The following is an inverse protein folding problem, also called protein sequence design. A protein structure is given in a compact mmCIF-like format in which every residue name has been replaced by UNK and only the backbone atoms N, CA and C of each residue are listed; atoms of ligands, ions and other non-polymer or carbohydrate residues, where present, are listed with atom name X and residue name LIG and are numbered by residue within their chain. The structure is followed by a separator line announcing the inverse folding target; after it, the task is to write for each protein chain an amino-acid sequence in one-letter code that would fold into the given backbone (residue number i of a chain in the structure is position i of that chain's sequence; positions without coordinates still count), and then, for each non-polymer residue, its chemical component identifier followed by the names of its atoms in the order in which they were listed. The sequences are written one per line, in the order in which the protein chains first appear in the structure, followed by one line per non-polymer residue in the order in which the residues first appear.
data_IF_975047982861
#
_entry.id   IF_975047982861
#
_cell.length_a   1.000
_cell.length_b   1.000
_cell.length_c   1.000
_cell.angle_alpha   90.00
_cell.angle_beta   90.00
_cell.angle_gamma   90.00
#
_symmetry.space_group_name_H-M   'P 1'
#
loop_
_entity.id
_entity.type
_entity.pdbx_description
1 polymer ?
#
# COMPACT_ATOMS: atom_id res chain seq x y z
N UNK A 1 8.63 -30.15 -28.85
CA UNK A 1 7.76 -30.60 -29.43
C UNK A 1 6.33 -30.03 -28.94
N UNK A 2 6.07 -29.45 -29.82
CA UNK A 2 4.31 -28.56 -29.58
C UNK A 2 3.47 -29.15 -30.11
N UNK A 3 2.28 -29.50 -29.02
CA UNK A 3 1.13 -29.63 -29.33
C UNK A 3 0.04 -28.96 -29.36
N UNK A 4 -0.41 -28.28 -30.21
CA UNK A 4 -1.79 -27.65 -29.96
C UNK A 4 -2.75 -28.64 -30.33
N UNK A 5 -3.66 -28.27 -29.36
CA UNK A 5 -5.21 -28.86 -29.30
C UNK A 5 -6.44 -27.98 -29.41
N UNK A 6 -6.93 -28.25 -31.09
CA UNK A 6 -8.11 -27.33 -31.13
C UNK A 6 -8.88 -28.02 -30.76
N UNK A 7 -10.12 -27.43 -30.35
CA UNK A 7 -11.69 -28.51 -30.28
C UNK A 7 -12.69 -27.06 -30.07
N UNK A 8 -13.22 -26.62 -31.16
CA UNK A 8 -14.64 -27.06 -31.55
C UNK A 8 -15.59 -25.85 -30.88
N UNK A 9 -16.28 -24.73 -31.30
CA UNK A 9 -17.91 -24.48 -30.68
C UNK A 9 -18.72 -25.30 -31.20
N UNK A 10 -20.13 -25.28 -30.72
CA UNK A 10 -20.96 -25.14 -31.43
C UNK A 10 -22.18 -23.90 -30.99
N UNK A 11 -22.45 -23.15 -31.89
CA UNK A 11 -23.55 -22.13 -32.28
C UNK A 11 -24.79 -22.88 -31.44
N UNK A 12 -25.77 -22.06 -31.13
CA UNK A 12 -27.52 -22.26 -30.31
C UNK A 12 -28.18 -20.67 -30.64
N UNK A 13 -28.81 -20.60 -31.54
CA UNK A 13 -29.93 -19.16 -31.29
C UNK A 13 -31.01 -20.03 -31.02
N UNK A 14 -31.91 -19.51 -29.97
CA UNK A 14 -32.82 -20.01 -29.62
C UNK A 14 -33.63 -18.51 -29.17
N UNK A 15 -34.91 -17.83 -29.97
CA UNK A 15 -35.52 -16.88 -29.53
C UNK A 15 -36.36 -17.43 -28.56
N UNK A 16 -37.05 -16.46 -27.32
CA UNK A 16 -37.98 -17.02 -26.80
C UNK A 16 -38.82 -15.25 -26.11
N UNK A 17 -39.87 -15.06 -26.72
CA UNK A 17 -41.05 -14.20 -26.11
C UNK A 17 -41.26 -14.79 -24.91
N UNK A 18 -41.88 -13.89 -23.81
CA UNK A 18 -43.12 -13.88 -23.20
C UNK A 18 -43.37 -12.91 -21.99
N UNK A 19 -44.08 -11.63 -22.19
CA UNK A 19 -45.10 -11.22 -21.33
C UNK A 19 -44.37 -10.94 -19.80
N UNK A 20 -44.92 -9.06 -20.11
CA UNK A 20 -45.57 -8.37 -18.63
C UNK A 20 -46.81 -8.45 -18.30
N UNK A 21 -46.36 -9.16 -16.82
CA UNK A 21 -47.61 -9.13 -15.92
C UNK A 21 -47.20 -7.89 -15.02
N UNK A 22 -48.04 -7.28 -15.34
CA UNK A 22 -48.37 -5.90 -14.14
C UNK A 22 -49.45 -6.31 -13.02
N UNK A 23 -48.28 -6.25 -11.82
CA UNK A 23 -49.24 -6.33 -10.64
C UNK A 23 -49.60 -4.93 -9.81
N UNK A 24 -50.10 -4.55 -9.00
CA UNK A 24 -50.65 -3.64 -8.68
C UNK A 24 -49.58 -3.14 -7.97
N UNK A 25 -48.82 -2.04 -7.84
CA UNK A 25 -47.66 -1.45 -7.90
C UNK A 25 -48.13 -0.58 -5.91
N UNK A 26 -47.30 -1.48 -5.05
CA UNK A 26 -47.44 -0.94 -3.51
C UNK A 26 -46.37 0.38 -3.04
N UNK A 27 -46.98 1.56 -2.61
CA UNK A 27 -46.03 2.68 -2.68
C UNK A 27 -44.64 2.70 -1.68
N UNK A 28 -44.14 1.10 -1.70
CA UNK A 28 -43.06 0.89 -1.07
C UNK A 28 -42.23 0.11 -2.20
N UNK A 29 -42.70 0.09 -3.79
CA UNK A 29 -41.84 -0.40 -4.55
C UNK A 29 -42.48 0.91 -5.62
N UNK A 30 -42.88 1.73 -5.38
CA UNK A 30 -42.61 3.05 -6.20
C UNK A 30 -41.53 3.81 -6.20
N UNK A 31 -41.55 3.62 -4.38
CA UNK A 31 -40.22 4.43 -3.96
C UNK A 31 -38.89 3.23 -4.72
N UNK A 32 -38.83 2.45 -4.28
CA UNK A 32 -37.14 1.38 -4.60
C UNK A 32 -37.15 1.67 -6.45
N UNK A 33 -38.44 1.78 -7.19
CA UNK A 33 -38.72 1.95 -8.41
C UNK A 33 -37.74 3.44 -9.40
N UNK A 34 -38.24 4.27 -8.20
CA UNK A 34 -38.24 5.38 -8.63
C UNK A 34 -36.41 5.80 -8.41
N UNK A 35 -36.03 4.68 -7.00
CA UNK A 35 -34.79 5.05 -6.33
C UNK A 35 -33.93 4.11 -7.63
N UNK A 36 -33.98 3.20 -8.14
CA UNK A 36 -33.76 2.26 -8.78
C UNK A 36 -33.06 3.28 -10.34
N UNK A 37 -34.76 3.97 -10.73
CA UNK A 37 -34.40 4.51 -12.05
C UNK A 37 -33.80 6.01 -12.25
N UNK A 38 -33.96 6.58 -10.94
CA UNK A 38 -32.81 7.83 -10.69
C UNK A 38 -31.72 7.19 -10.81
N UNK A 39 -31.33 5.78 -9.79
CA UNK A 39 -29.92 5.42 -9.72
C UNK A 39 -29.04 5.06 -11.35
N UNK A 40 -30.34 4.41 -12.46
CA UNK A 40 -30.20 4.04 -14.01
C UNK A 40 -29.20 5.51 -14.01
N UNK A 41 -30.26 6.50 -14.58
CA UNK A 41 -30.09 7.63 -15.16
C UNK A 41 -28.89 7.71 -14.60
N UNK A 42 -28.74 8.22 -12.98
CA UNK A 42 -26.90 8.75 -12.76
C UNK A 42 -26.00 7.68 -13.01
N UNK A 43 -26.17 6.27 -13.10
CA UNK A 43 -25.34 5.31 -13.88
C UNK A 43 -24.92 5.54 -15.12
N UNK A 44 -26.22 5.81 -16.39
CA UNK A 44 -26.19 6.17 -17.84
C UNK A 44 -25.53 7.70 -17.75
N UNK A 45 -25.29 8.47 -17.06
CA UNK A 45 -24.67 9.52 -17.13
C UNK A 45 -23.31 9.15 -16.61
N UNK A 46 -22.82 8.31 -15.79
CA UNK A 46 -21.16 7.84 -15.06
C UNK A 46 -20.66 7.07 -16.10
N UNK A 47 -21.39 6.26 -17.16
CA UNK A 47 -20.80 5.46 -17.45
C UNK A 47 -20.41 5.90 -19.35
N UNK A 48 -19.12 7.02 -19.11
CA UNK A 48 -19.32 7.70 -20.26
C UNK A 48 -18.95 7.00 -21.75
N UNK A 49 -19.53 7.42 -22.66
CA UNK A 49 -19.47 6.88 -24.23
C UNK A 49 -18.21 7.34 -24.72
N UNK A 50 -17.19 6.86 -24.49
CA UNK A 50 -16.06 7.86 -25.21
C UNK A 50 -14.77 8.18 -24.38
N UNK A 51 -13.64 7.95 -23.87
CA UNK A 51 -12.59 8.37 -23.44
C UNK A 51 -11.63 7.58 -22.73
N UNK A 52 -10.48 8.02 -22.23
CA UNK A 52 -9.51 6.89 -22.00
C UNK A 52 -9.90 6.30 -21.08
N UNK A 53 -9.71 4.68 -21.10
CA UNK A 53 -9.80 3.86 -19.72
C UNK A 53 -9.27 4.74 -18.62
N UNK A 54 -9.76 4.08 -17.35
CA UNK A 54 -9.16 4.59 -15.83
C UNK A 54 -7.61 3.85 -16.06
N UNK A 55 -6.87 4.49 -15.56
CA UNK A 55 -5.50 3.62 -15.18
C UNK A 55 -5.35 3.27 -13.96
N UNK A 56 -4.28 2.07 -13.42
CA UNK A 56 -4.40 1.89 -11.87
C UNK A 56 -4.07 2.64 -10.98
N UNK A 57 -3.26 3.75 -11.52
CA UNK A 57 -2.75 5.39 -10.63
C UNK A 57 -4.16 6.05 -10.62
N UNK A 58 -4.92 6.15 -11.21
CA UNK A 58 -6.20 6.67 -11.12
C UNK A 58 -7.16 5.99 -9.92
N UNK A 59 -6.82 4.93 -10.16
CA UNK A 59 -7.99 3.94 -9.53
C UNK A 59 -7.28 3.54 -7.72
N UNK A 60 -5.95 4.00 -7.84
CA UNK A 60 -4.97 3.87 -6.03
C UNK A 60 -5.38 5.25 -6.03
N UNK A 61 -5.48 6.42 -6.21
CA UNK A 61 -5.99 7.50 -5.86
C UNK A 61 -7.60 7.50 -5.40
N UNK A 62 -8.21 7.06 -6.44
CA UNK A 62 -9.57 6.94 -5.82
C UNK A 62 -9.92 6.29 -4.41
N UNK A 63 -9.41 5.38 -4.80
CA UNK A 63 -9.26 4.08 -3.50
C UNK A 63 -9.16 4.82 -2.45
N UNK A 64 -7.45 5.29 -2.20
CA UNK A 64 -7.00 6.09 -1.70
C UNK A 64 -8.45 6.78 -0.97
N UNK A 65 -8.89 8.06 -2.01
CA UNK A 65 -9.72 9.08 -1.31
C UNK A 65 -11.12 8.65 -0.53
N UNK A 66 -11.35 7.38 -0.93
CA UNK A 66 -12.56 6.64 -0.48
C UNK A 66 -12.33 6.29 1.02
N UNK A 67 -11.27 5.59 0.88
CA UNK A 67 -10.62 5.35 2.14
C UNK A 67 -10.11 6.30 3.60
N UNK A 68 -9.35 7.19 3.12
CA UNK A 68 -9.28 8.58 3.90
C UNK A 68 -11.04 9.07 4.50
N UNK A 69 -11.69 9.14 3.50
CA UNK A 69 -13.09 9.68 3.61
C UNK A 69 -13.78 9.17 4.34
N UNK A 70 -13.73 7.56 4.62
CA UNK A 70 -14.47 6.90 5.52
C UNK A 70 -13.47 6.78 7.14
N UNK A 71 -12.44 6.45 6.90
CA UNK A 71 -11.34 6.22 8.04
C UNK A 71 -11.90 7.57 8.61
N UNK A 72 -12.08 8.67 8.44
CA UNK A 72 -12.70 9.84 9.10
C UNK A 72 -13.60 9.68 10.10
N UNK A 73 -14.77 9.19 9.50
CA UNK A 73 -15.98 9.10 10.46
C UNK A 73 -16.74 7.77 10.76
N UNK A 74 -15.28 7.07 10.49
CA UNK A 74 -16.05 5.74 11.17
C UNK A 74 -15.52 5.29 12.55
N UNK A 75 -16.14 4.16 13.76
CA UNK A 75 -15.37 3.77 14.93
C UNK A 75 -14.09 3.22 14.65
N UNK A 76 -13.68 3.32 15.74
CA UNK A 76 -11.94 2.78 16.30
C UNK A 76 -11.96 1.12 15.55
N UNK A 77 -13.03 0.09 15.79
CA UNK A 77 -13.03 -1.05 15.30
C UNK A 77 -13.03 -1.41 14.05
N UNK A 78 -13.87 -0.50 13.25
CA UNK A 78 -14.28 -0.43 11.82
C UNK A 78 -12.85 -0.07 11.25
N UNK A 79 -12.04 0.94 11.50
CA UNK A 79 -11.33 1.87 11.06
C UNK A 79 -10.38 0.89 11.13
N UNK A 80 -9.92 -0.14 11.75
CA UNK A 80 -8.64 -1.20 11.82
C UNK A 80 -9.14 -2.01 10.43
N UNK A 81 -10.23 -2.73 10.69
CA UNK A 81 -10.73 -3.48 9.18
C UNK A 81 -10.78 -2.86 8.05
N UNK A 82 -10.90 -1.61 7.96
CA UNK A 82 -10.76 -0.73 6.69
C UNK A 82 -9.12 -0.01 6.36
N UNK A 83 -7.95 -0.01 7.20
CA UNK A 83 -6.78 -0.27 7.20
C UNK A 83 -6.46 -1.57 6.76
N UNK A 84 -6.61 -2.47 7.46
CA UNK A 84 -6.40 -3.93 6.90
C UNK A 84 -6.50 -4.28 5.49
N UNK A 85 -7.70 -3.97 5.05
CA UNK A 85 -8.15 -4.35 3.61
C UNK A 85 -7.17 -3.08 2.74
N UNK A 86 -7.80 -1.85 3.13
CA UNK A 86 -6.74 -1.12 2.15
C UNK A 86 -5.09 -1.59 2.19
N UNK A 87 -4.17 -1.85 3.06
CA UNK A 87 -3.16 -1.94 3.18
C UNK A 87 -3.19 -3.55 1.62
N UNK A 88 -3.99 -4.34 2.19
CA UNK A 88 -4.00 -5.32 1.38
C UNK A 88 -4.36 -5.40 -0.51
N UNK A 89 -5.12 -4.28 -0.16
CA UNK A 89 -5.67 -3.58 -1.73
C UNK A 89 -4.64 -3.12 -2.55
N UNK A 90 -3.63 -2.29 -1.73
CA UNK A 90 -2.40 -1.65 -2.31
C UNK A 90 -1.39 -2.52 -2.35
N UNK A 91 -1.30 -4.14 -1.91
CA UNK A 91 0.16 -5.20 -2.23
C UNK A 91 -0.68 -5.36 -3.54
N UNK A 92 -1.71 -5.84 -3.42
CA UNK A 92 -2.76 -7.07 -4.91
C UNK A 92 -2.14 -6.01 -6.17
N UNK A 93 -2.71 -4.64 -5.60
CA UNK A 93 -2.36 -3.57 -7.03
C UNK A 93 -1.06 -3.47 -7.48
N UNK A 94 0.23 -3.62 -6.72
CA UNK A 94 1.28 -3.88 -6.50
C UNK A 94 1.80 -4.66 -7.71
N UNK A 95 1.35 -5.93 -7.07
CA UNK A 95 1.36 -7.77 -7.62
C UNK A 95 0.64 -7.65 -9.34
N UNK A 96 -0.16 -6.82 -9.28
CA UNK A 96 -1.10 -7.30 -10.17
C UNK A 96 -0.51 -6.26 -11.71
N UNK A 97 0.04 -4.96 -11.27
CA UNK A 97 0.76 -3.77 -12.29
C UNK A 97 1.80 -4.37 -12.34
N UNK A 98 2.98 -4.97 -11.57
CA UNK A 98 4.04 -5.71 -11.85
C UNK A 98 4.12 -7.00 -13.15
N UNK A 99 2.74 -7.35 -12.75
CA UNK A 99 3.05 -9.28 -13.95
C UNK A 99 1.95 -7.99 -15.06
N UNK A 100 1.49 -7.24 -15.32
CA UNK A 100 0.77 -6.58 -16.51
C UNK A 100 1.82 -5.97 -17.12
N UNK A 101 2.37 -7.08 -17.71
CA UNK A 101 3.41 -6.80 -18.87
C UNK A 101 2.90 -7.27 -20.76
N UNK A 102 1.28 -7.40 -20.42
CA UNK A 102 0.82 -8.22 -21.65
C UNK A 102 -0.33 -7.22 -22.13
N UNK A 103 -0.10 -5.32 -21.53
CA UNK A 103 -1.19 -4.82 -22.41
C UNK A 103 -2.81 -4.72 -21.83
N UNK A 104 -3.24 -5.75 -21.11
CA UNK A 104 -4.29 -6.15 -20.06
C UNK A 104 -4.54 -4.75 -18.86
N UNK A 105 -5.70 -4.02 -19.47
CA UNK A 105 -6.10 -3.08 -17.86
C UNK A 105 -6.17 -4.47 -16.76
N UNK A 106 -6.18 -3.82 -15.62
CA UNK A 106 -5.95 -4.81 -14.44
C UNK A 106 -6.88 -4.00 -13.84
N UNK A 107 -7.55 -2.74 -13.70
CA UNK A 107 -8.30 -2.11 -12.86
C UNK A 107 -10.12 -2.65 -12.67
N UNK A 108 -10.77 -3.26 -14.08
CA UNK A 108 -11.46 -3.75 -13.65
C UNK A 108 -11.97 -4.85 -13.02
N UNK A 109 -10.70 -6.23 -12.68
CA UNK A 109 -10.75 -6.52 -11.91
C UNK A 109 -10.16 -6.02 -10.27
N UNK A 110 -9.31 -5.16 -10.34
CA UNK A 110 -9.26 -4.49 -9.01
C UNK A 110 -9.89 -3.85 -8.43
N UNK A 111 -11.04 -3.42 -8.88
CA UNK A 111 -12.52 -2.60 -8.52
C UNK A 111 -13.30 -3.93 -8.01
N UNK A 112 -13.42 -4.87 -8.83
CA UNK A 112 -14.30 -6.19 -8.53
C UNK A 112 -14.04 -6.68 -7.14
N UNK A 113 -12.62 -7.23 -7.26
CA UNK A 113 -12.23 -7.48 -5.77
C UNK A 113 -11.96 -6.61 -4.70
N UNK A 114 -11.50 -5.39 -4.88
CA UNK A 114 -11.29 -4.37 -4.30
C UNK A 114 -12.79 -4.15 -4.00
N UNK A 115 -13.68 -3.50 -4.46
CA UNK A 115 -15.13 -3.52 -3.50
C UNK A 115 -15.81 -4.46 -2.91
N UNK A 116 -15.64 -5.64 -3.53
CA UNK A 116 -16.27 -7.05 -2.84
C UNK A 116 -15.56 -7.20 -1.14
N UNK A 117 -14.50 -6.49 -0.93
CA UNK A 117 -13.65 -6.25 0.54
C UNK A 117 -14.14 -5.27 1.11
N UNK A 118 -14.77 -4.16 0.49
CA UNK A 118 -14.45 -3.33 1.27
C UNK A 118 -15.85 -2.91 1.45
N UNK A 119 -16.56 -3.00 0.41
CA UNK A 119 -18.25 -2.80 0.59
C UNK A 119 -18.50 -3.37 2.01
N UNK A 120 -18.44 -4.72 2.30
CA UNK A 120 -19.12 -5.20 4.11
C UNK A 120 -18.86 -4.13 4.97
N UNK A 121 -17.72 -3.66 5.28
CA UNK A 121 -16.68 -2.79 6.40
C UNK A 121 -17.42 -1.46 6.16
N UNK A 122 -17.71 -1.21 4.95
CA UNK A 122 -18.56 0.31 4.93
C UNK A 122 -20.17 0.24 5.26
N UNK A 123 -20.61 -0.81 4.42
CA UNK A 123 -22.28 -1.10 5.13
C UNK A 123 -22.25 -1.61 6.82
N UNK A 124 -21.21 -1.89 7.44
CA UNK A 124 -21.18 -2.16 8.65
C UNK A 124 -21.48 -1.04 9.30
N UNK A 125 -20.40 -0.09 8.90
CA UNK A 125 -20.44 1.68 9.89
C UNK A 125 -21.51 2.66 9.43
N UNK A 126 -22.61 2.17 8.58
CA UNK A 126 -23.78 3.15 8.45
C UNK A 126 -24.48 3.08 9.66
N UNK A 127 -24.69 2.05 10.38
CA UNK A 127 -25.86 2.41 11.93
C UNK A 127 -25.34 3.42 12.78
N UNK A 128 -23.88 2.95 12.58
CA UNK A 128 -22.99 4.00 13.69
C UNK A 128 -22.66 5.48 13.42
N UNK A 129 -23.02 6.07 12.48
CA UNK A 129 -22.93 7.24 11.87
C UNK A 129 -24.09 8.12 11.94
N UNK A 130 -24.26 10.18 12.06
CA UNK A 130 -25.17 10.62 12.23
C UNK A 130 -25.62 10.33 10.54
N UNK A 131 -26.92 10.45 10.43
CA UNK A 131 -28.45 10.65 9.51
C UNK A 131 -28.04 11.15 8.44
N UNK A 132 -27.07 12.15 8.12
CA UNK A 132 -26.55 12.93 6.85
C UNK A 132 -25.28 12.17 6.15
N UNK A 133 -24.18 11.85 6.89
CA UNK A 133 -23.09 11.08 6.91
C UNK A 133 -23.80 9.23 6.28
N UNK A 134 -24.94 8.78 7.10
CA UNK A 134 -25.62 7.76 6.64
C UNK A 134 -25.79 7.24 5.03
N UNK A 135 -26.81 8.30 5.23
CA UNK A 135 -27.56 8.04 4.11
C UNK A 135 -26.71 8.65 2.85
N UNK A 136 -25.87 9.74 2.79
CA UNK A 136 -24.71 10.10 1.45
C UNK A 136 -23.83 8.66 1.31
N UNK A 137 -23.68 7.88 2.36
CA UNK A 137 -22.46 6.90 1.99
C UNK A 137 -23.29 5.50 1.85
N UNK A 138 -24.50 5.60 1.97
CA UNK A 138 -25.35 4.44 1.54
C UNK A 138 -25.95 4.67 -0.10
N UNK A 139 -26.26 5.51 0.11
CA UNK A 139 -26.47 6.34 -1.61
C UNK A 139 -25.16 5.91 -2.98
N UNK A 140 -24.07 6.41 -1.90
CA UNK A 140 -22.36 5.97 -2.45
C UNK A 140 -21.95 4.46 -2.38
N UNK A 141 -22.54 3.97 -1.30
CA UNK A 141 -22.26 2.36 -2.06
C UNK A 141 -23.22 1.97 -2.69
N UNK A 142 -24.61 1.66 -2.97
CA UNK A 142 -25.95 1.43 -3.42
C UNK A 142 -25.56 1.82 -5.29
N UNK A 143 -24.66 3.02 -5.34
CA UNK A 143 -24.57 3.46 -6.97
C UNK A 143 -23.15 2.48 -6.93
N UNK A 144 -22.40 2.22 -6.84
CA UNK A 144 -21.10 1.39 -6.76
C UNK A 144 -21.53 0.04 -6.60
N UNK A 145 -22.14 -0.48 -5.82
CA UNK A 145 -22.89 -2.12 -5.80
C UNK A 145 -23.38 -2.38 -7.02
N UNK A 146 -24.44 -1.29 -7.79
CA UNK A 146 -24.97 -1.43 -8.51
C UNK A 146 -24.03 -1.29 -10.32
N UNK A 147 -22.93 -0.45 -10.02
CA UNK A 147 -21.74 -0.43 -10.98
C UNK A 147 -21.42 -1.58 -10.96
N UNK A 148 -21.10 -2.04 -9.83
CA UNK A 148 -20.19 -3.60 -10.11
C UNK A 148 -20.60 -4.78 -10.42
N UNK A 149 -22.12 -4.65 -9.93
CA UNK A 149 -23.24 -5.91 -10.83
C UNK A 149 -23.39 -5.82 -12.11
N UNK A 150 -23.44 -4.69 -12.62
CA UNK A 150 -23.26 -4.69 -14.36
C UNK A 150 -22.51 -5.03 -14.71
N UNK A 151 -21.11 -4.26 -14.36
CA UNK A 151 -19.68 -5.00 -14.85
C UNK A 151 -19.49 -6.60 -14.82
N UNK A 152 -20.23 -7.14 -13.92
CA UNK A 152 -20.05 -8.64 -13.51
C UNK A 152 -21.11 -9.47 -15.07
N UNK A 153 -22.09 -8.40 -15.09
CA UNK A 153 -23.27 -9.40 -15.73
C UNK A 153 -23.25 -9.11 -17.53
N UNK A 154 -22.09 -8.56 -17.79
CA UNK A 154 -22.33 -8.20 -19.00
C UNK A 154 -21.07 -8.90 -20.19
N UNK A 155 -21.76 -9.82 -21.08
CA UNK A 155 -20.59 -10.32 -22.00
C UNK A 155 -19.93 -8.84 -23.14
N UNK A 156 -20.82 -7.89 -22.96
CA UNK A 156 -20.57 -6.51 -23.49
C UNK A 156 -19.42 -6.19 -22.33
N UNK A 157 -17.86 -6.21 -22.94
CA UNK A 157 -17.04 -5.88 -22.52
C UNK A 157 -16.80 -4.39 -22.27
N UNK A 158 -17.22 -4.32 -20.76
CA UNK A 158 -16.20 -2.71 -20.48
C UNK A 158 -16.67 -1.94 -20.74
N UNK A 159 -18.00 -1.28 -20.61
CA UNK A 159 -18.29 -0.15 -20.18
C UNK A 159 -16.92 1.03 -19.94
N UNK A 160 -16.04 1.07 -20.21
CA UNK A 160 -14.98 1.66 -20.41
C UNK A 160 -14.97 2.61 -18.68
N UNK A 161 -14.36 2.43 -18.01
CA UNK A 161 -14.66 3.15 -16.79
C UNK A 161 -13.93 4.79 -17.34
N UNK A 162 -14.38 5.71 -17.13
CA UNK A 162 -13.68 6.70 -17.51
C UNK A 162 -13.56 7.75 -16.07
N UNK A 163 -12.44 8.49 -16.69
CA UNK A 163 -11.70 9.05 -15.28
C UNK A 163 -13.23 10.20 -14.33
N UNK A 164 -13.96 10.70 -15.24
CA UNK A 164 -15.29 11.92 -14.84
C UNK A 164 -16.49 10.66 -14.12
N UNK A 165 -16.73 9.58 -14.12
CA UNK A 165 -17.23 8.37 -13.90
C UNK A 165 -16.66 8.36 -12.27
N UNK A 166 -15.46 8.31 -12.01
CA UNK A 166 -14.57 8.37 -10.45
C UNK A 166 -14.58 9.80 -9.91
N UNK A 167 -14.82 10.35 -10.69
CA UNK A 167 -14.83 11.76 -10.66
C UNK A 167 -16.21 12.08 -9.55
N UNK A 168 -17.47 11.59 -10.28
CA UNK A 168 -18.66 11.96 -10.07
C UNK A 168 -18.68 11.09 -9.00
N UNK A 169 -18.11 9.70 -8.56
CA UNK A 169 -18.31 8.54 -7.10
C UNK A 169 -17.88 9.17 -6.23
N UNK A 170 -16.61 9.72 -6.56
CA UNK A 170 -16.34 10.87 -5.17
C UNK A 170 -16.84 11.67 -4.64
N UNK A 171 -17.40 12.87 -5.73
CA UNK A 171 -18.26 13.90 -5.93
C UNK A 171 -19.21 13.30 -4.74
N UNK A 172 -20.01 12.06 -4.51
CA UNK A 172 -20.90 11.78 -4.23
C UNK A 172 -20.67 11.64 -2.62
N UNK A 173 -19.61 11.26 -2.15
CA UNK A 173 -19.18 11.19 -0.86
C UNK A 173 -18.68 12.42 0.04
N UNK A 174 -17.87 13.27 -0.87
CA UNK A 174 -17.31 14.87 -0.18
C UNK A 174 -17.89 15.78 -1.36
N UNK A 175 -18.82 16.35 -1.61
CA UNK A 175 -19.03 17.41 -2.48
C UNK A 175 -18.20 18.43 -2.77
N UNK A 176 -17.45 19.06 -1.34
CA UNK A 176 -16.87 20.10 -0.79
C UNK A 176 -15.73 19.92 -1.21
N UNK A 177 -15.39 18.51 -1.61
CA UNK A 177 -13.10 17.91 -1.64
C UNK A 177 -13.12 19.22 -2.58
N UNK A 178 -11.52 19.56 -2.51
CA UNK A 178 -10.75 20.74 -3.20
C UNK A 178 -9.68 19.35 -4.06
N UNK A 179 -9.31 20.09 -5.07
CA UNK A 179 -8.49 19.07 -5.93
C UNK A 179 -8.80 18.13 -6.72
N UNK A 180 -8.65 17.37 -7.95
CA UNK A 180 -8.55 16.15 -8.17
C UNK A 180 -8.95 14.63 -6.92
N UNK A 181 -10.22 14.01 -6.98
CA UNK A 181 -9.99 13.39 -6.56
C UNK A 181 -9.37 11.63 -6.86
N UNK A 182 -8.98 11.96 -8.34
CA UNK A 182 -8.44 10.90 -8.77
C UNK A 182 -6.67 11.37 -9.16
N UNK A 183 -6.48 12.41 -8.77
CA UNK A 183 -4.78 13.25 -9.09
C UNK A 183 -4.15 11.95 -8.15
N UNK A 184 -3.42 11.43 -8.84
CA UNK A 184 -2.34 10.34 -8.18
C UNK A 184 -1.14 11.37 -7.78
N UNK A 185 -0.56 10.94 -6.46
CA UNK A 185 0.56 11.97 -5.80
C UNK A 185 1.47 10.59 -5.24
N UNK A 186 2.65 10.95 -5.00
CA UNK A 186 3.85 10.40 -4.44
C UNK A 186 3.87 11.03 -2.42
N UNK A 187 3.43 12.09 -2.22
CA UNK A 187 3.30 13.00 -1.30
C UNK A 187 2.69 11.98 -0.11
N UNK A 188 3.83 12.63 1.26
CA UNK A 188 3.21 12.16 2.55
C UNK A 188 1.84 12.72 2.92
N UNK A 189 0.95 11.51 3.00
CA UNK A 189 -0.54 11.46 3.28
C UNK A 189 -1.13 11.70 4.56
N UNK A 190 -1.46 12.45 5.73
CA UNK A 190 -1.45 12.72 6.79
C UNK A 190 -2.84 12.10 7.42
N UNK A 191 -3.96 12.32 6.63
CA UNK A 191 -4.82 11.51 6.54
C UNK A 191 -4.88 10.20 7.08
N UNK A 192 -4.19 9.53 6.17
CA UNK A 192 -3.61 8.08 5.47
C UNK A 192 -2.67 7.63 6.52
N UNK A 193 -1.93 8.26 7.16
CA UNK A 193 -1.01 7.95 8.59
C UNK A 193 -1.87 7.95 9.13
N UNK A 194 -2.74 8.62 9.83
CA UNK A 194 -3.82 8.69 11.20
C UNK A 194 -4.43 7.40 10.87
N UNK A 195 -5.19 7.34 9.63
CA UNK A 195 -5.91 5.82 9.75
C UNK A 195 -4.92 4.81 9.68
N UNK A 196 -3.76 4.82 9.36
CA UNK A 196 -2.90 3.57 9.88
C UNK A 196 -2.08 3.52 11.11
N UNK A 197 -2.91 4.72 11.95
CA UNK A 197 -2.10 4.81 13.57
C UNK A 197 -0.79 5.32 13.53
N UNK A 198 0.20 5.59 12.27
CA UNK A 198 1.44 5.97 11.97
C UNK A 198 1.45 7.37 12.91
N UNK A 199 0.79 8.28 13.02
CA UNK A 199 1.30 9.49 13.70
C UNK A 199 1.33 10.34 13.01
N UNK A 200 2.04 11.57 13.32
CA UNK A 200 2.63 12.56 12.84
C UNK A 200 3.60 12.12 11.59
N UNK A 201 3.55 13.13 10.15
CA UNK A 201 4.76 12.38 9.40
C UNK A 201 6.29 12.55 10.14
N UNK A 202 7.23 11.63 9.45
CA UNK A 202 9.04 11.93 9.72
C UNK A 202 8.94 13.03 9.08
N UNK A 203 10.01 13.87 9.62
CA UNK A 203 10.78 15.11 9.47
C UNK A 203 11.24 14.64 7.46
N UNK A 204 10.65 15.51 6.65
CA UNK A 204 11.26 15.21 5.40
C UNK A 204 12.75 15.65 5.12
N UNK A 205 13.38 15.15 4.26
CA UNK A 205 14.45 15.19 4.30
C UNK A 205 15.15 16.46 3.87
N UNK A 206 16.52 17.17 4.55
CA UNK A 206 16.96 18.63 4.50
C UNK A 206 17.20 18.72 3.17
N UNK A 207 16.38 19.91 2.10
CA UNK A 207 16.87 19.98 0.81
C UNK A 207 18.33 20.55 0.00
N UNK A 208 19.26 19.71 1.00
CA UNK A 208 20.83 19.61 1.07
C UNK A 208 21.65 18.45 0.21
N UNK A 209 20.59 18.37 -0.97
CA UNK A 209 21.77 17.59 -2.31
C UNK A 209 21.04 17.78 -3.11
N UNK A 210 21.08 18.47 -4.23
CA UNK A 210 20.19 19.29 -5.42
C UNK A 210 20.84 17.58 -6.37
N UNK A 211 20.27 16.70 -6.09
CA UNK A 211 20.75 15.26 -6.63
C UNK A 211 19.95 15.16 -8.19
N UNK A 212 21.44 15.50 -8.96
CA UNK A 212 21.08 15.10 -10.56
C UNK A 212 20.48 14.10 -10.70
N UNK A 213 19.64 14.03 -10.60
CA UNK A 213 18.84 13.09 -11.52
C UNK A 213 18.77 13.54 -13.25
N UNK A 214 19.64 13.05 -13.80
CA UNK A 214 19.43 13.20 -15.57
C UNK A 214 18.13 12.20 -15.68
N UNK A 215 17.12 13.14 -16.32
CA UNK A 215 15.79 12.16 -17.12
C UNK A 215 16.26 10.67 -17.62
N UNK A 216 16.12 9.41 -17.21
CA UNK A 216 16.20 8.45 -17.68
C UNK A 216 14.27 7.71 -16.68
N UNK A 217 14.07 7.90 -16.18
CA UNK A 217 12.42 7.32 -15.66
C UNK A 217 11.99 8.79 -15.79
N UNK A 218 10.81 8.58 -16.38
CA UNK A 218 9.64 10.24 -16.29
C UNK A 218 9.60 10.53 -15.41
N UNK A 219 9.95 11.83 -14.60
CA UNK A 219 9.24 12.59 -13.44
C UNK A 219 8.06 13.09 -14.33
N UNK A 220 6.84 12.88 -13.28
CA UNK A 220 5.92 13.06 -13.56
C UNK A 220 5.83 14.25 -11.97
N UNK A 221 6.02 15.04 -11.60
CA UNK A 221 5.42 15.98 -10.77
C UNK A 221 6.10 17.75 -10.79
N UNK A 222 5.43 18.00 -11.57
CA UNK A 222 5.44 19.98 -11.55
C UNK A 222 4.69 19.98 -10.35
N UNK A 223 5.71 20.31 -9.22
CA UNK A 223 5.04 21.21 -7.92
C UNK A 223 4.55 22.51 -8.38
N UNK A 224 3.96 22.85 -7.48
CA UNK A 224 2.96 24.41 -7.38
C UNK A 224 3.51 24.54 -6.08
N UNK A 225 4.42 25.56 -5.73
CA UNK A 225 5.33 26.39 -4.82
C UNK A 225 3.73 27.40 -4.64
N UNK A 226 3.12 26.46 -3.18
CA UNK A 226 2.40 28.07 -2.60
C UNK A 226 3.06 27.53 -1.06
N UNK A 227 3.46 29.09 -0.86
CA UNK A 227 4.37 29.55 0.65
C UNK A 227 3.44 29.54 1.44
N UNK A 228 3.26 28.91 1.98
CA UNK A 228 2.30 29.25 3.75
C UNK A 228 3.61 29.16 4.94
N UNK A 229 3.92 30.06 6.10
CA UNK A 229 5.26 29.95 6.63
C UNK A 229 4.41 29.01 8.37
N UNK A 230 5.49 28.22 8.44
CA UNK A 230 5.05 27.58 9.76
C UNK A 230 6.17 28.59 10.55
N UNK A 231 5.11 28.59 11.77
CA UNK A 231 6.12 29.09 12.78
C UNK A 231 7.16 28.07 13.62
N UNK A 232 7.90 27.96 14.00
CA UNK A 232 8.99 27.01 14.39
C UNK A 232 8.86 26.95 15.77
N UNK A 233 8.77 25.62 16.45
CA UNK A 233 9.84 25.06 17.45
C UNK A 233 10.39 24.04 17.22
N UNK A 234 11.61 24.24 17.04
CA UNK A 234 12.72 23.23 16.72
C UNK A 234 13.23 23.21 17.96
N UNK A 235 13.08 21.37 18.51
CA UNK A 235 14.30 20.75 19.54
C UNK A 235 15.46 20.57 17.94
N UNK A 236 16.32 21.14 17.76
CA UNK A 236 17.81 20.73 16.79
C UNK A 236 18.09 19.43 17.71
N UNK A 237 17.72 18.79 17.54
CA UNK A 237 18.51 17.43 17.68
C UNK A 237 19.85 17.26 17.04
N UNK A 238 20.88 17.52 17.63
CA UNK A 238 22.46 17.46 16.89
C UNK A 238 22.49 16.47 16.05
N UNK A 239 22.77 16.96 14.52
CA UNK A 239 22.78 15.97 13.37
C UNK A 239 24.26 15.03 13.72
N UNK A 240 24.68 14.46 14.21
CA UNK A 240 26.17 13.81 14.02
C UNK A 240 26.60 13.97 12.81
N UNK A 241 27.94 14.35 12.56
CA UNK A 241 28.50 14.68 11.44
C UNK A 241 28.76 13.19 10.68
N UNK A 242 28.90 12.23 11.23
CA UNK A 242 28.80 11.02 10.82
C UNK A 242 27.55 10.46 9.78
N UNK A 243 26.40 11.12 9.95
CA UNK A 243 25.01 10.52 9.49
C UNK A 243 24.91 10.82 7.70
N UNK A 244 25.50 12.68 8.08
CA UNK A 244 26.02 12.81 6.63
C UNK A 244 26.33 12.29 5.49
N UNK A 245 27.89 11.74 5.83
CA UNK A 245 28.25 10.67 5.51
C UNK A 245 27.74 9.49 4.66
N UNK A 246 26.55 9.42 5.00
CA UNK A 246 26.09 8.08 4.70
C UNK A 246 25.29 8.11 3.38
N UNK A 247 24.63 9.63 3.33
CA UNK A 247 24.07 9.65 1.91
C UNK A 247 25.40 9.92 1.35
N UNK A 248 24.68 8.90 -0.36
CA UNK A 248 25.91 9.38 -1.00
C UNK A 248 27.27 8.67 -1.38
N UNK A 249 27.47 7.05 -0.11
CA UNK A 249 28.43 6.47 0.07
C UNK A 249 27.91 4.79 -0.69
N UNK A 250 28.91 4.48 -1.12
CA UNK A 250 29.17 2.81 -0.84
C UNK A 250 30.50 2.53 -0.92
N UNK A 251 30.72 1.43 -0.11
CA UNK A 251 31.94 0.87 0.62
C UNK A 251 32.78 0.58 -0.55
N UNK A 252 34.37 0.71 -0.12
CA UNK A 252 35.27 0.20 -0.54
C UNK A 252 36.07 -0.78 0.27
N UNK A 253 36.43 -1.50 -0.22
CA UNK A 253 36.81 -2.70 0.95
C UNK A 253 37.86 -1.96 1.85
N UNK A 254 38.41 -1.00 1.73
CA UNK A 254 39.12 -0.34 3.09
C UNK A 254 38.36 0.49 3.90
N UNK A 255 37.46 0.67 3.62
CA UNK A 255 36.47 1.58 4.62
C UNK A 255 34.97 0.87 4.84
N UNK A 256 34.94 -0.78 4.45
CA UNK A 256 33.24 -1.57 4.48
C UNK A 256 33.41 -0.86 5.99
N UNK A 257 34.55 -1.59 7.24
CA UNK A 257 33.72 -1.50 8.52
C UNK A 257 33.19 -0.47 9.09
N UNK A 258 33.90 0.52 8.85
CA UNK A 258 33.25 2.14 9.00
C UNK A 258 32.19 2.47 8.93
N UNK A 259 32.00 2.06 7.19
CA UNK A 259 30.12 2.48 7.04
C UNK A 259 29.52 1.32 7.75
N UNK A 260 29.60 0.05 7.74
CA UNK A 260 28.54 -0.85 8.79
C UNK A 260 28.52 -0.28 9.83
N UNK A 261 29.64 -0.09 10.80
CA UNK A 261 29.36 0.36 12.15
C UNK A 261 28.29 1.68 12.04
N UNK A 262 28.61 3.20 11.10
CA UNK A 262 27.58 4.08 10.71
C UNK A 262 26.10 3.67 10.70
N UNK A 263 26.20 2.45 9.61
CA UNK A 263 24.50 1.91 9.61
C UNK A 263 24.25 1.54 11.02
N UNK A 264 24.79 0.48 11.56
CA UNK A 264 24.53 0.01 12.84
C UNK A 264 23.73 0.79 13.63
N UNK A 265 25.07 1.99 14.02
CA UNK A 265 24.65 3.43 15.00
C UNK A 265 23.26 3.52 13.94
N UNK A 266 22.98 4.41 13.18
CA UNK A 266 21.45 4.63 12.08
C UNK A 266 20.61 3.51 12.80
N UNK A 267 20.45 2.38 12.34
CA UNK A 267 19.59 1.24 12.48
C UNK A 267 19.50 1.37 14.59
N UNK A 268 20.26 1.51 15.56
CA UNK A 268 20.23 1.40 16.63
C UNK A 268 19.56 2.53 17.22
N UNK A 269 19.63 3.49 16.85
CA UNK A 269 19.04 4.94 17.47
C UNK A 269 17.58 4.96 16.64
N UNK A 270 17.32 4.48 15.52
CA UNK A 270 16.11 4.61 14.99
C UNK A 270 15.14 3.40 15.71
N UNK A 271 15.40 2.54 16.13
CA UNK A 271 15.26 1.30 16.92
C UNK A 271 14.83 1.57 18.60
N UNK A 272 15.71 2.35 19.13
CA UNK A 272 15.21 3.18 20.37
C UNK A 272 14.71 4.24 20.36
N UNK A 273 14.03 5.39 19.27
CA UNK A 273 13.55 5.63 18.88
C UNK A 273 11.65 5.49 19.09
N UNK A 274 11.87 4.66 18.20
CA UNK A 274 10.38 3.67 17.90
C UNK A 274 9.89 2.86 18.66
N UNK A 275 11.04 2.38 19.57
CA UNK A 275 10.56 1.52 20.98
C UNK A 275 9.60 2.43 22.05
N UNK A 276 10.34 3.69 22.13
CA UNK A 276 9.76 4.62 22.65
C UNK A 276 8.84 5.26 22.48
N UNK A 277 8.36 5.78 21.05
CA UNK A 277 7.48 5.96 20.24
C UNK A 277 6.12 5.06 20.55
N UNK A 278 6.02 3.84 20.32
CA UNK A 278 5.52 2.89 20.45
C UNK A 278 5.24 2.06 21.74
N UNK A 279 5.47 3.03 22.95
CA UNK A 279 5.86 1.98 24.41
C UNK A 279 6.11 0.33 24.34
N UNK A 280 6.85 -0.25 24.23
CA UNK A 280 6.97 -1.58 23.92
C UNK A 280 7.30 -1.89 25.33
N UNK A 281 7.08 -2.96 25.68
CA UNK A 281 7.46 -3.21 26.88
C UNK A 281 8.81 -4.06 26.40
N UNK A 282 9.69 -4.17 27.31
CA UNK A 282 11.16 -4.21 27.23
C UNK A 282 11.59 -5.54 27.03
N UNK A 283 11.17 -6.71 26.93
CA UNK A 283 10.73 -7.53 25.98
C UNK A 283 10.75 -7.70 24.89
N UNK A 284 9.92 -6.95 24.14
CA UNK A 284 9.38 -6.73 22.59
C UNK A 284 10.69 -5.45 22.17
N UNK A 285 11.17 -4.28 22.78
CA UNK A 285 12.20 -3.92 22.40
C UNK A 285 13.30 -4.38 22.33
N UNK A 286 13.95 -5.17 22.97
CA UNK A 286 14.90 -6.19 21.62
C UNK A 286 14.59 -6.95 21.00
N UNK A 287 13.18 -7.76 20.86
CA UNK A 287 12.96 -8.42 19.40
C UNK A 287 12.78 -7.18 18.20
N UNK A 288 12.27 -5.99 18.76
CA UNK A 288 11.88 -5.03 17.64
C UNK A 288 13.13 -4.42 17.11
N UNK A 289 14.46 -3.71 18.18
CA UNK A 289 15.38 -4.00 17.66
C UNK A 289 15.86 -5.11 16.84
N UNK A 290 15.70 -6.06 16.87
CA UNK A 290 16.53 -7.38 15.89
C UNK A 290 15.59 -7.55 15.20
N UNK A 291 14.15 -7.18 14.74
CA UNK A 291 13.70 -7.06 13.58
C UNK A 291 14.23 -6.09 12.44
N UNK A 292 14.43 -4.74 13.01
CA UNK A 292 14.78 -3.38 12.13
C UNK A 292 16.09 -4.14 11.49
N UNK A 293 16.80 -4.20 12.54
CA UNK A 293 18.44 -4.75 11.65
C UNK A 293 18.75 -5.39 10.94
N UNK A 294 17.19 -7.00 11.18
CA UNK A 294 17.47 -8.27 10.20
C UNK A 294 16.85 -7.61 8.81
N UNK A 295 15.51 -7.34 8.66
CA UNK A 295 14.91 -6.30 7.97
C UNK A 295 16.05 -5.46 6.76
N UNK A 296 16.59 -4.32 7.58
CA UNK A 296 17.89 -3.93 6.36
C UNK A 296 19.03 -4.20 5.91
N UNK A 297 19.12 -6.20 6.77
CA UNK A 297 20.18 -7.10 5.82
C UNK A 297 19.72 -7.44 5.14
N UNK A 298 17.91 -8.27 5.06
CA UNK A 298 17.49 -8.90 4.61
C UNK A 298 17.17 -8.55 3.06
N UNK A 299 17.02 -6.62 3.15
CA UNK A 299 16.25 -6.33 2.07
C UNK A 299 17.30 -5.24 1.44
N UNK A 300 19.31 -5.52 1.81
CA UNK A 300 19.67 -4.72 0.68
C UNK A 300 21.15 -4.96 1.36
N UNK A 301 21.55 -5.68 2.90
CA UNK A 301 22.13 -5.96 3.36
C UNK A 301 23.35 -4.72 3.95
N UNK A 302 22.18 -3.91 4.23
CA UNK A 302 22.64 -2.18 4.81
C UNK A 302 23.05 -1.38 3.38
N UNK A 303 22.48 -1.73 2.55
CA UNK A 303 23.01 -0.85 1.14
C UNK A 303 21.81 0.05 1.22
N UNK A 304 22.36 1.44 1.16
CA UNK A 304 21.56 2.52 0.62
C UNK A 304 21.82 2.91 -0.99
N UNK A 305 22.94 2.61 -1.27
CA UNK A 305 23.39 2.77 -2.58
C UNK A 305 23.71 1.56 -3.36
N UNK A 306 24.48 1.86 -4.45
CA UNK A 306 25.23 0.82 -5.14
C UNK A 306 25.46 2.01 -6.32
N UNK A 307 27.01 1.35 -7.04
CA UNK A 307 27.80 2.05 -8.22
C UNK A 307 27.02 1.56 -9.48
N UNK A 308 26.35 1.93 -10.42
CA UNK A 308 26.32 2.02 -11.34
C UNK A 308 26.99 2.62 -12.91
N UNK A 309 27.92 1.88 -12.97
CA UNK A 309 29.11 2.63 -13.59
C UNK A 309 29.43 3.67 -12.97
N UNK A 310 29.62 5.09 -13.86
CA UNK A 310 30.18 6.15 -12.83
C UNK A 310 28.89 6.82 -11.98
N UNK A 311 27.67 6.41 -11.68
CA UNK A 311 26.80 6.93 -11.29
C UNK A 311 26.66 6.20 -9.73
N UNK A 312 26.23 6.83 -9.01
CA UNK A 312 25.87 6.34 -7.83
C UNK A 312 24.44 6.38 -7.85
N UNK A 313 23.58 5.25 -7.55
CA UNK A 313 22.34 4.65 -7.10
C UNK A 313 21.74 4.35 -6.24
N UNK A 314 20.86 4.79 -5.64
CA UNK A 314 19.77 4.04 -4.51
C UNK A 314 19.82 2.34 -5.41
N UNK A 315 19.90 1.18 -4.24
CA UNK A 315 19.33 0.11 -4.30
C UNK A 315 18.00 -0.21 -4.18
N UNK A 316 17.60 -0.34 -6.05
CA UNK A 316 16.52 -0.91 -6.52
C UNK A 316 15.68 -1.67 -7.00
N UNK A 317 14.48 -2.27 -6.24
CA UNK A 317 13.70 -3.21 -6.82
C UNK A 317 13.41 -3.23 -8.44
N UNK A 318 13.27 -4.87 -8.45
CA UNK A 318 11.93 -4.80 -9.71
C UNK A 318 10.65 -3.70 -9.87
N UNK A 319 10.20 -3.79 -8.66
CA UNK A 319 8.93 -3.29 -8.07
C UNK A 319 9.05 -1.77 -8.02
N UNK A 320 10.29 -1.36 -7.81
CA UNK A 320 10.43 0.24 -8.08
C UNK A 320 10.43 0.84 -6.54
N UNK A 321 10.76 -0.36 -5.40
CA UNK A 321 11.15 0.03 -4.05
C UNK A 321 12.81 0.62 -4.22
N UNK A 322 12.91 1.37 -3.05
CA UNK A 322 14.01 1.78 -2.97
C UNK A 322 15.19 2.01 -1.50
N UNK A 323 16.52 1.57 -1.56
CA UNK A 323 17.75 1.91 -0.26
C UNK A 323 17.57 1.01 0.52
N UNK A 324 17.55 1.32 1.72
CA UNK A 324 18.44 0.28 3.02
C UNK A 324 17.00 -0.55 3.22
N UNK A 325 15.74 -0.09 3.52
CA UNK A 325 15.19 -0.90 3.68
C UNK A 325 13.83 -1.32 2.76
N UNK A 326 14.04 -0.84 1.37
CA UNK A 326 13.13 -0.74 0.10
C UNK A 326 11.75 -0.03 0.52
N UNK A 327 11.71 0.90 1.25
CA UNK A 327 10.40 2.07 0.57
C UNK A 327 10.25 2.75 -0.33
N UNK A 328 10.05 3.54 -0.90
CA UNK A 328 9.23 4.10 -1.38
C UNK A 328 9.80 5.40 -2.23
N UNK A 329 9.84 6.10 -3.64
CA UNK A 329 10.78 6.94 -4.11
C UNK A 329 11.57 8.48 -3.43
N UNK A 330 10.65 8.63 -2.12
CA UNK A 330 11.47 9.83 -1.02
C UNK A 330 12.58 9.04 -0.46
N UNK A 331 12.84 7.76 -0.77
CA UNK A 331 14.16 6.70 -0.27
C UNK A 331 15.54 7.09 -0.30
N UNK A 332 15.87 8.37 -1.14
CA UNK A 332 17.20 8.65 -1.49
C UNK A 332 18.51 9.39 -0.47
N UNK A 333 17.63 9.09 0.83
CA UNK A 333 17.71 10.02 1.88
C UNK A 333 18.09 8.31 2.92
N UNK A 334 19.34 8.12 3.21
CA UNK A 334 19.34 6.82 3.99
C UNK A 334 18.80 6.66 5.78
N UNK A 335 18.66 8.08 5.81
CA UNK A 335 17.94 8.12 7.65
C UNK A 335 16.83 8.09 7.15
N UNK A 336 15.69 8.57 6.70
CA UNK A 336 14.59 8.31 5.86
C UNK A 336 14.09 7.39 5.32
N UNK A 337 14.99 6.85 4.62
CA UNK A 337 14.72 5.24 4.70
C UNK A 337 14.65 4.30 5.44
N UNK A 338 15.95 4.27 6.40
CA UNK A 338 15.48 3.45 7.43
C UNK A 338 14.58 3.60 8.41
N UNK A 339 13.98 5.09 8.63
CA UNK A 339 13.47 5.63 9.71
C UNK A 339 11.87 4.84 9.38
N UNK A 340 11.64 5.49 8.34
CA UNK A 340 10.34 4.68 7.23
C UNK A 340 10.47 3.10 7.36
N UNK A 341 11.18 2.50 6.94
CA UNK A 341 11.42 1.17 6.90
C UNK A 341 10.93 0.42 8.09
N UNK A 342 11.65 1.25 9.25
CA UNK A 342 11.87 0.29 10.60
C UNK A 342 10.29 0.69 11.24
N UNK A 343 9.65 1.85 11.05
CA UNK A 343 7.95 2.18 11.31
C UNK A 343 7.09 1.29 10.31
N UNK A 344 7.46 1.11 9.52
CA UNK A 344 6.55 0.20 9.01
C UNK A 344 6.84 -1.35 9.15
N UNK A 345 8.30 -1.65 9.65
CA UNK A 345 8.59 -2.71 10.40
C UNK A 345 7.82 -3.24 11.43
N UNK A 346 7.80 -2.19 12.53
CA UNK A 346 7.12 -2.10 13.99
C UNK A 346 5.38 -1.61 13.94
N UNK A 347 4.92 -1.31 12.88
CA UNK A 347 3.72 -1.29 12.45
C UNK A 347 3.44 -2.65 12.60
N UNK A 348 4.23 -3.80 11.36
CA UNK A 348 3.55 -5.07 11.37
C UNK A 348 3.63 -5.41 12.68
N UNK A 349 4.44 -5.25 13.45
CA UNK A 349 5.24 -6.47 14.29
C UNK A 349 3.66 -5.77 15.72
N UNK A 350 3.24 -4.61 15.61
CA UNK A 350 2.71 -4.41 17.04
C UNK A 350 1.09 -4.81 16.42
N UNK A 351 0.66 -3.89 14.90
CA UNK A 351 -0.49 -4.37 14.75
C UNK A 351 -1.22 -5.20 14.17
N UNK A 352 -0.18 -6.28 13.63
CA UNK A 352 -0.21 -7.83 13.01
C UNK A 352 -0.04 -8.63 13.66
N UNK A 353 1.48 -8.81 14.02
CA UNK A 353 2.01 -9.93 14.35
C UNK A 353 1.89 -10.24 15.95
N UNK A 354 1.96 -9.52 16.87
CA UNK A 354 1.06 -9.16 18.37
C UNK A 354 0.05 -9.41 18.17
N UNK A 355 -0.69 -8.98 17.51
CA UNK A 355 -2.05 -8.30 17.51
C UNK A 355 -2.78 -9.50 17.66
N UNK A 356 -2.40 -10.84 16.28
CA UNK A 356 -2.90 -11.86 16.14
C UNK A 356 -2.33 -12.62 16.55
N UNK A 357 -1.45 -12.48 17.91
CA UNK A 357 -1.01 -13.99 18.59
C UNK A 357 -0.05 -14.94 17.79
N UNK A 358 0.82 -14.59 16.64
CA UNK A 358 1.61 -15.23 15.99
C UNK A 358 2.56 -15.94 16.62
N UNK A 359 2.96 -15.86 17.78
CA UNK A 359 3.79 -16.41 18.42
C UNK A 359 3.31 -17.72 19.53
N UNK A 360 1.54 -17.68 19.34
CA UNK A 360 1.37 -18.94 19.77
C UNK A 360 0.18 -19.70 18.94
N UNK A 361 0.49 -19.36 17.80
CA UNK A 361 0.17 -19.98 16.86
C UNK A 361 1.20 -21.49 16.44
N UNK A 362 1.18 -22.50 16.19
CA UNK A 362 1.60 -23.70 15.91
C UNK A 362 2.85 -23.38 14.49
N UNK A 363 3.62 -23.04 15.49
CA UNK A 363 5.30 -23.07 14.26
C UNK A 363 5.60 -21.28 14.54
N UNK A 364 5.00 -20.51 15.27
CA UNK A 364 4.22 -19.52 14.82
C UNK A 364 5.86 -18.77 15.52
N UNK A 365 6.11 -17.64 15.11
CA UNK A 365 7.12 -16.91 15.07
C UNK A 365 6.67 -14.79 15.05
N UNK A 366 6.84 -14.03 16.30
CA UNK A 366 6.65 -12.53 15.47
C UNK A 366 7.65 -11.89 14.82
N UNK A 367 9.09 -12.43 14.61
CA UNK A 367 9.94 -11.77 13.47
C UNK A 367 9.69 -11.63 12.27
N UNK A 368 9.39 -13.87 11.89
CA UNK A 368 9.07 -14.49 10.92
C UNK A 368 7.78 -13.89 10.42
N UNK A 369 6.61 -13.37 11.26
CA UNK A 369 5.16 -12.97 10.71
C UNK A 369 5.25 -11.29 10.24
N UNK A 370 6.51 -10.84 11.31
CA UNK A 370 6.66 -9.30 10.66
C UNK A 370 6.94 -9.25 9.78
N UNK A 371 8.15 -9.77 9.07
CA UNK A 371 9.06 -9.79 7.97
C UNK A 371 7.89 -10.26 6.69
N UNK A 372 7.07 -11.14 7.01
CA UNK A 372 6.37 -11.90 5.95
C UNK A 372 5.41 -11.13 5.51
N UNK A 373 4.75 -10.09 6.70
CA UNK A 373 3.61 -8.62 6.08
C UNK A 373 4.34 -7.63 5.20
N UNK A 374 5.71 -7.51 6.04
CA UNK A 374 6.50 -6.20 5.27
C UNK A 374 6.54 -6.59 4.00
N UNK A 375 7.08 -8.13 3.83
CA UNK A 375 7.67 -7.98 2.16
C UNK A 375 6.31 -8.52 1.30
N UNK A 376 5.19 -9.17 2.32
CA UNK A 376 3.98 -9.29 1.29
C UNK A 376 2.30 -9.39 1.62
N UNK A 377 2.51 -7.92 2.68
CA UNK A 377 1.20 -7.59 2.76
C UNK A 377 0.60 -8.37 3.75
N UNK A 378 -0.23 -7.70 4.64
CA UNK A 378 -0.90 -8.68 5.70
C UNK A 378 -1.63 -9.57 5.48
N UNK A 379 -2.20 -9.99 4.13
CA UNK A 379 -2.19 -11.64 4.10
C UNK A 379 -1.59 -12.53 4.28
N UNK A 380 -0.03 -12.18 3.92
CA UNK A 380 1.38 -12.78 4.13
C UNK A 380 1.50 -13.21 4.92
N UNK A 381 1.29 -12.86 6.38
CA UNK A 381 1.47 -12.87 7.72
C UNK A 381 1.96 -14.20 8.06
N UNK A 382 0.79 -15.28 7.49
CA UNK A 382 1.11 -16.32 7.84
C UNK A 382 1.83 -17.24 6.99
N UNK A 383 2.65 -16.76 6.16
CA UNK A 383 2.72 -17.18 4.78
C UNK A 383 3.92 -18.41 5.32
N UNK A 384 4.81 -18.32 6.52
CA UNK A 384 6.00 -19.21 6.48
C UNK A 384 6.19 -20.21 7.50
N UNK A 385 4.64 -20.39 8.16
CA UNK A 385 4.34 -21.81 8.58
C UNK A 385 3.30 -21.96 7.91
N UNK A 386 2.82 -21.97 6.68
CA UNK A 386 1.65 -22.80 6.12
C UNK A 386 2.40 -24.12 5.23
N UNK A 387 1.95 -24.97 5.44
CA UNK A 387 2.02 -26.84 5.03
C UNK A 387 2.33 -26.55 3.49
N UNK A 388 1.65 -25.69 2.32
CA UNK A 388 2.57 -25.40 1.23
C UNK A 388 2.46 -24.12 1.03
N UNK A 389 3.89 -23.95 1.04
CA UNK A 389 4.41 -22.48 0.65
C UNK A 389 4.86 -22.76 -0.99
N UNK A 390 4.84 -21.09 -1.73
CA UNK A 390 5.68 -21.30 -3.02
C UNK A 390 6.93 -21.11 -2.61
N UNK A 391 8.04 -21.61 -3.33
CA UNK A 391 9.02 -22.47 -3.22
C UNK A 391 9.86 -20.82 -3.18
N UNK A 392 9.65 -19.47 -4.22
CA UNK A 392 10.56 -18.45 -3.96
C UNK A 392 10.03 -17.61 -2.29
N UNK A 393 9.00 -17.98 -2.13
CA UNK A 393 8.67 -17.30 -0.69
C UNK A 393 9.15 -18.01 0.71
N UNK A 394 8.89 -19.43 0.41
CA UNK A 394 9.99 -20.28 1.42
C UNK A 394 11.43 -19.50 1.70
N UNK A 395 12.44 -19.94 0.79
CA UNK A 395 13.75 -19.11 0.13
C UNK A 395 13.82 -18.01 1.07
N UNK A 396 12.97 -16.99 0.64
CA UNK A 396 12.43 -15.69 1.58
C UNK A 396 12.88 -15.81 3.13
N UNK A 397 11.66 -16.18 3.24
CA UNK A 397 11.54 -16.78 4.55
C UNK A 397 12.76 -17.44 5.47
N UNK A 398 13.00 -18.46 4.86
CA UNK A 398 14.34 -18.96 5.42
C UNK A 398 15.39 -18.20 5.18
N UNK A 399 15.82 -17.46 4.42
CA UNK A 399 17.00 -16.25 4.23
C UNK A 399 16.58 -14.98 5.68
N UNK A 400 15.22 -14.82 5.70
CA UNK A 400 15.13 -13.85 6.42
C UNK A 400 15.69 -14.58 8.19
N UNK A 401 15.13 -15.83 8.07
CA UNK A 401 15.00 -16.66 9.88
C UNK A 401 16.66 -16.50 10.03
N UNK A 402 17.37 -17.02 9.05
CA UNK A 402 19.10 -17.19 9.66
C UNK A 402 19.42 -15.88 9.87
N UNK A 403 18.91 -14.65 9.18
CA UNK A 403 19.62 -13.30 9.51
C UNK A 403 19.17 -13.31 10.87
N UNK A 404 17.71 -13.20 11.12
CA UNK A 404 17.14 -12.60 12.14
C UNK A 404 17.94 -13.70 13.42
N UNK A 405 18.08 -15.16 13.31
CA UNK A 405 18.70 -15.93 14.30
C UNK A 405 20.59 -15.20 14.53
N UNK A 406 21.56 -14.98 13.44
CA UNK A 406 22.31 -14.21 13.55
C UNK A 406 22.25 -13.02 14.43
N UNK A 407 21.28 -11.97 13.90
CA UNK A 407 21.51 -10.93 14.92
C UNK A 407 21.02 -10.93 16.09
N UNK A 408 20.13 -11.87 16.57
CA UNK A 408 19.57 -12.47 17.86
C UNK A 408 20.64 -12.79 19.14
N UNK A 409 21.84 -13.36 17.96
CA UNK A 409 23.18 -13.72 18.56
C UNK A 409 23.97 -12.53 18.75
N UNK A 410 23.87 -11.44 18.14
CA UNK A 410 24.62 -10.45 18.40
C UNK A 410 25.70 -10.27 17.39
N UNK A 411 25.62 -11.00 16.06
CA UNK A 411 26.00 -10.96 15.05
C UNK A 411 25.81 -10.86 14.15
N UNK A 412 25.26 -9.45 14.20
CA UNK A 412 24.69 -8.68 13.05
C UNK A 412 25.84 -7.86 12.17
N UNK A 413 26.86 -7.99 12.55
CA UNK A 413 27.94 -7.82 11.45
C UNK A 413 28.32 -8.68 10.71
N UNK A 414 28.05 -9.71 10.54
CA UNK A 414 28.13 -10.95 9.75
C UNK A 414 27.24 -10.49 8.29
N UNK A 415 26.67 -9.40 8.25
CA UNK A 415 25.84 -8.79 7.40
C UNK A 415 27.33 -8.66 6.36
N UNK A 416 28.85 -7.89 6.83
CA UNK A 416 29.89 -7.76 5.89
C UNK A 416 29.82 -8.84 4.88
N UNK A 417 29.55 -10.41 5.12
CA UNK A 417 30.03 -11.05 4.16
C UNK A 417 29.02 -11.07 2.89
N UNK A 418 27.47 -10.14 2.47
CA UNK A 418 26.92 -9.53 1.68
C UNK A 418 28.32 -8.96 0.26
N UNK A 419 29.29 -8.08 1.07
CA UNK A 419 30.08 -7.42 0.61
C UNK A 419 31.62 -8.27 -0.26
N UNK A 420 31.65 -9.72 0.03
CA UNK A 420 32.85 -9.87 -0.41
C UNK A 420 32.39 -10.96 -1.42
N UNK A 421 32.52 -10.54 -2.76
CA UNK A 421 32.54 -11.41 -4.01
C UNK A 421 33.50 -12.36 -4.38
#
# INVERSE_FOLDING_TARGET
MAKVFFLRAPSLTVAILSLTLVSPIDARDTAKAEVRLAAQLQLTQLLGLGGAPVDWRQWDAFLTFVVKRFGQEIPPDLRESLAETFLDLRYELTDVVALASGGQNPVPQLIWDGWRRLSPILKQALPGLPKESADRYANFIDVLDQWVAVAQGSQLGFLQLSPDALRGLARILEPAATGDPIGYTLEVDNALRDLLGLGAPMAAPSPGTKQSWQPGFRSFAKIREGSVPSPGFGVALATEPDRQRLNERVPEDGDLESYLLAVRSLLAVVSQKLAAKYRLPEEHESLARQIIFAVGWQETCWRQFIKKGKLLMPVASASGALGLMQISQLGADIEYNGNAGAEISLYYLTRFAMKKNEDKQPGGDLARATYSAYNGGPRQLSRYRAATQNAESKKIDESFRKKFEAVSAGREMEVQSCYRK
#
